data_IF_939709320600
#
_entry.id   IF_939709320600
#
_cell.length_a   1.000
_cell.length_b   1.000
_cell.length_c   1.000
_cell.angle_alpha   90.00
_cell.angle_beta   90.00
_cell.angle_gamma   90.00
#
_symmetry.space_group_name_H-M   'P 1'
#
loop_
_entity.id
_entity.type
_entity.pdbx_description
1 polymer ?
#
# COMPACT_ATOMS: atom_id res chain seq x y z
N UNK A 1 0.14 -39.20 -8.36
CA UNK A 1 -0.08 -37.56 -8.87
C UNK A 1 -0.82 -36.33 -8.18
N UNK A 2 0.34 -35.41 -8.09
CA UNK A 2 0.14 -34.28 -7.25
C UNK A 2 -0.64 -32.78 -8.38
N UNK A 3 -2.00 -32.73 -8.38
CA UNK A 3 -1.81 -31.38 -8.98
C UNK A 3 -2.04 -30.25 -8.50
N UNK A 4 -0.99 -29.88 -8.89
CA UNK A 4 -0.55 -28.04 -8.90
C UNK A 4 -1.71 -27.04 -9.29
N UNK A 5 -2.18 -26.95 -8.31
CA UNK A 5 -3.22 -25.77 -8.40
C UNK A 5 -2.41 -24.32 -8.82
N UNK A 6 -2.17 -24.19 -10.12
CA UNK A 6 -2.07 -23.35 -11.07
C UNK A 6 -3.57 -22.23 -10.59
N UNK A 7 -2.93 -20.66 -10.06
CA UNK A 7 -4.31 -20.04 -9.51
C UNK A 7 -3.66 -18.75 -10.87
N UNK A 8 -4.73 -18.78 -11.68
CA UNK A 8 -4.44 -18.20 -12.95
C UNK A 8 -5.29 -16.60 -12.06
N UNK A 9 -4.18 -15.78 -12.35
CA UNK A 9 -4.46 -14.21 -11.86
C UNK A 9 -5.12 -13.94 -12.91
N UNK A 10 -5.88 -13.80 -13.52
CA UNK A 10 -7.04 -13.32 -14.64
C UNK A 10 -6.60 -11.22 -14.37
N UNK A 11 -6.00 -11.08 -15.00
CA UNK A 11 -5.44 -9.44 -15.75
C UNK A 11 -6.85 -9.02 -15.98
N UNK A 12 -7.62 -8.21 -14.77
CA UNK A 12 -8.99 -7.63 -15.39
C UNK A 12 -8.86 -6.44 -15.95
N UNK A 13 -9.29 -6.97 -17.93
CA UNK A 13 -9.74 -6.28 -18.58
C UNK A 13 -10.86 -5.30 -18.37
N UNK A 14 -9.92 -4.25 -17.34
CA UNK A 14 -11.60 -2.99 -17.26
C UNK A 14 -12.06 -2.42 -19.05
N UNK A 15 -12.56 -2.66 -19.53
CA UNK A 15 -13.61 -2.10 -20.25
C UNK A 15 -14.42 -0.81 -19.42
N UNK A 16 -13.53 0.35 -19.36
CA UNK A 16 -14.67 1.60 -18.42
C UNK A 16 -15.58 1.70 -19.94
N UNK A 17 -16.54 1.06 -19.50
CA UNK A 17 -18.24 1.64 -19.94
C UNK A 17 -18.84 2.49 -19.11
N UNK A 18 -19.06 3.96 -19.87
CA UNK A 18 -19.43 5.16 -18.75
C UNK A 18 -18.61 6.35 -18.21
N UNK A 19 -18.22 7.17 -19.55
CA UNK A 19 -17.84 8.33 -18.81
C UNK A 19 -19.35 9.02 -18.17
N UNK A 20 -18.82 8.97 -16.43
CA UNK A 20 -20.32 9.72 -15.99
C UNK A 20 -18.84 11.14 -15.76
N UNK A 21 -19.45 12.25 -16.16
CA UNK A 21 -18.95 13.71 -16.15
C UNK A 21 -18.45 13.60 -13.98
N UNK A 22 -17.34 13.60 -14.06
CA UNK A 22 -16.97 13.68 -12.75
C UNK A 22 -17.11 15.27 -12.61
N UNK A 23 -18.37 15.60 -11.54
CA UNK A 23 -18.54 16.86 -10.88
C UNK A 23 -16.99 17.27 -10.24
N UNK A 24 -16.31 17.92 -10.65
CA UNK A 24 -15.23 18.92 -10.47
C UNK A 24 -15.51 19.29 -8.95
N UNK A 25 -16.45 19.68 -8.35
CA UNK A 25 -16.99 20.93 -7.23
C UNK A 25 -16.66 19.94 -5.78
N UNK A 26 -16.64 18.77 -5.70
CA UNK A 26 -16.61 18.06 -4.59
C UNK A 26 -15.46 17.67 -3.90
N UNK A 27 -15.17 18.94 -3.49
CA UNK A 27 -13.68 18.44 -2.46
C UNK A 27 -14.20 17.67 -1.39
N UNK A 28 -13.61 16.31 -0.89
CA UNK A 28 -14.68 15.63 -0.43
C UNK A 28 -14.66 15.37 1.57
N UNK A 29 -14.50 16.67 1.49
CA UNK A 29 -14.88 17.01 3.22
C UNK A 29 -16.47 16.42 3.60
N UNK A 30 -16.28 14.95 3.82
CA UNK A 30 -17.79 14.66 4.41
C UNK A 30 -17.78 15.26 5.56
N UNK A 31 -18.72 16.66 5.15
CA UNK A 31 -19.67 17.62 6.13
C UNK A 31 -20.71 16.10 7.04
N UNK A 32 -20.06 15.41 7.64
CA UNK A 32 -21.05 14.76 8.74
C UNK A 32 -20.95 14.92 10.06
N UNK A 33 -21.43 13.57 11.14
CA UNK A 33 -21.05 13.84 12.68
C UNK A 33 -19.94 13.30 12.80
N UNK A 34 -19.39 12.81 11.70
CA UNK A 34 -17.61 12.51 11.89
C UNK A 34 -16.69 13.86 11.79
N UNK A 35 -17.29 15.05 11.77
CA UNK A 35 -16.21 15.79 11.31
C UNK A 35 -15.71 16.41 13.12
N UNK A 36 -16.75 16.38 13.61
CA UNK A 36 -15.90 16.48 15.29
C UNK A 36 -15.04 15.52 15.81
N UNK A 37 -15.48 14.58 15.16
CA UNK A 37 -14.24 13.22 15.68
C UNK A 37 -13.16 13.57 14.87
N UNK A 38 -12.79 14.26 13.77
CA UNK A 38 -11.75 14.33 13.18
C UNK A 38 -10.55 15.05 13.82
N UNK A 39 -11.44 16.60 14.65
CA UNK A 39 -10.78 17.52 15.65
C UNK A 39 -10.55 16.95 17.08
N UNK A 40 -10.64 15.88 17.45
CA UNK A 40 -9.99 15.06 18.91
C UNK A 40 -9.15 13.78 18.43
N UNK A 41 -9.24 13.38 17.65
CA UNK A 41 -8.08 11.92 17.54
C UNK A 41 -6.58 12.38 16.60
N UNK A 42 -6.60 13.87 15.75
CA UNK A 42 -5.34 13.80 15.49
C UNK A 42 -4.74 15.34 15.48
N UNK A 43 -4.02 15.91 16.05
CA UNK A 43 -3.47 16.91 16.16
C UNK A 43 -2.86 17.57 14.60
N UNK A 44 -3.85 18.45 13.81
CA UNK A 44 -3.52 18.93 12.43
C UNK A 44 -2.46 20.00 12.48
N UNK A 45 -2.16 20.61 13.57
CA UNK A 45 -0.79 21.62 13.87
C UNK A 45 0.52 20.32 13.61
N UNK A 46 0.57 19.06 13.74
CA UNK A 46 1.58 18.62 13.73
C UNK A 46 1.71 17.94 12.47
N UNK A 47 0.77 18.15 11.57
CA UNK A 47 0.76 17.20 10.10
C UNK A 47 2.53 17.28 9.40
N UNK A 48 2.84 16.51 8.40
CA UNK A 48 3.69 16.67 7.99
C UNK A 48 3.71 17.59 6.88
N UNK A 49 4.97 17.82 6.74
CA UNK A 49 5.01 19.02 5.88
C UNK A 49 5.48 20.83 6.59
N UNK A 50 4.54 20.51 7.91
CA UNK A 50 4.96 21.91 8.66
C UNK A 50 6.50 21.93 8.59
N UNK A 51 7.54 21.44 8.72
CA UNK A 51 8.95 20.95 9.31
C UNK A 51 9.42 20.95 10.36
N UNK A 52 8.51 20.81 11.47
CA UNK A 52 8.69 20.34 12.65
C UNK A 52 8.43 18.60 12.63
N UNK A 53 7.54 17.84 11.81
CA UNK A 53 7.16 16.50 12.02
C UNK A 53 8.49 15.24 11.97
N UNK A 54 9.01 15.86 11.13
CA UNK A 54 10.73 15.14 10.82
C UNK A 54 11.55 14.83 11.98
N UNK A 55 11.46 15.59 12.67
CA UNK A 55 12.42 16.07 13.88
C UNK A 55 11.37 15.58 15.26
N UNK A 56 9.99 15.64 15.64
CA UNK A 56 9.80 15.29 17.13
C UNK A 56 9.13 13.81 16.63
N UNK A 57 9.28 12.81 14.99
CA UNK A 57 8.63 11.92 14.76
C UNK A 57 9.82 10.60 15.17
N UNK A 58 11.18 11.26 14.91
CA UNK A 58 12.35 9.78 15.31
C UNK A 58 12.55 10.02 16.79
N UNK A 59 12.10 10.74 17.96
CA UNK A 59 11.92 10.87 19.21
C UNK A 59 10.89 10.71 19.81
N UNK A 60 9.50 10.62 19.14
CA UNK A 60 8.88 10.60 19.93
C UNK A 60 7.51 9.41 19.39
N UNK A 61 7.54 8.39 20.41
CA UNK A 61 7.20 7.26 20.06
C UNK A 61 5.31 7.44 20.02
N UNK A 62 4.82 8.71 19.87
CA UNK A 62 3.61 8.72 19.94
C UNK A 62 3.03 9.38 18.30
N UNK A 63 2.93 8.35 17.27
CA UNK A 63 1.87 8.73 16.30
C UNK A 63 0.70 8.72 17.48
N UNK A 64 -0.12 10.36 16.95
CA UNK A 64 -1.37 10.60 17.90
C UNK A 64 -2.61 9.42 16.97
N UNK A 65 -2.95 8.51 17.81
CA UNK A 65 -4.08 7.67 17.70
C UNK A 65 -5.28 8.48 17.26
N UNK A 66 -6.40 7.98 15.66
CA UNK A 66 -7.96 8.24 16.33
C UNK A 66 -8.19 8.04 17.15
N UNK A 67 -9.96 8.72 17.91
CA UNK A 67 -10.31 8.09 18.76
C UNK A 67 -10.76 6.54 19.21
N UNK A 68 -10.66 6.26 18.00
CA UNK A 68 -11.56 4.51 18.32
C UNK A 68 -10.35 4.00 18.43
N UNK A 69 -8.83 4.31 18.40
CA UNK A 69 -7.79 3.69 18.62
C UNK A 69 -7.10 3.83 19.40
N UNK A 70 -7.26 5.27 20.63
CA UNK A 70 -6.58 5.83 21.50
C UNK A 70 -6.13 4.81 22.30
N UNK A 71 -6.68 3.86 22.91
CA UNK A 71 -6.51 2.91 24.06
C UNK A 71 -5.78 1.64 23.28
N UNK A 72 -5.24 1.82 21.85
CA UNK A 72 -4.67 0.75 21.46
C UNK A 72 -3.09 1.01 21.82
N UNK A 73 -2.53 -0.36 21.79
CA UNK A 73 -1.17 -0.50 22.07
C UNK A 73 -0.36 -0.62 20.71
N UNK A 74 0.77 -0.12 21.15
CA UNK A 74 1.72 -0.88 19.52
C UNK A 74 2.34 -2.21 19.97
N UNK A 75 1.49 -2.95 18.54
CA UNK A 75 2.32 -4.77 18.95
C UNK A 75 3.19 -4.70 17.44
N UNK A 76 3.74 -4.18 16.57
CA UNK A 76 4.95 -3.92 15.84
C UNK A 76 5.18 -2.57 15.65
N UNK A 77 6.44 -2.41 15.55
CA UNK A 77 7.12 -1.54 14.73
C UNK A 77 8.45 -1.73 13.74
N UNK A 78 8.67 -1.06 12.74
CA UNK A 78 10.31 -0.58 12.26
C UNK A 78 10.75 0.50 11.73
N UNK A 79 11.91 0.85 12.41
CA UNK A 79 12.37 2.13 12.43
C UNK A 79 13.37 2.02 10.86
N UNK A 80 13.34 1.06 10.61
CA UNK A 80 14.66 0.82 9.83
C UNK A 80 15.61 1.34 9.95
N UNK A 81 16.42 0.81 10.91
CA UNK A 81 17.74 1.12 11.66
C UNK A 81 18.82 0.02 10.69
N UNK A 82 17.96 -1.20 9.87
CA UNK A 82 18.18 -2.03 8.97
C UNK A 82 17.36 -3.27 8.45
N UNK A 83 17.83 -3.89 7.92
CA UNK A 83 16.81 -4.76 6.87
C UNK A 83 16.66 -5.57 7.74
N UNK A 84 15.37 -5.80 8.42
CA UNK A 84 15.30 -7.35 9.52
C UNK A 84 14.85 -8.29 8.35
N UNK A 85 16.22 -9.37 8.47
CA UNK A 85 15.53 -10.47 7.21
C UNK A 85 14.54 -11.75 8.01
N UNK A 86 14.14 -11.45 9.36
CA UNK A 86 13.70 -11.93 9.99
C UNK A 86 11.99 -11.65 10.15
N UNK A 87 12.25 -10.74 9.69
CA UNK A 87 10.78 -10.02 9.82
C UNK A 87 10.29 -10.00 7.92
N UNK A 88 11.09 -9.26 7.13
CA UNK A 88 10.68 -8.94 6.24
C UNK A 88 11.18 -10.00 5.03
N UNK A 89 10.29 -10.35 4.16
CA UNK A 89 10.93 -11.20 3.15
C UNK A 89 10.51 -10.28 1.46
N UNK A 90 11.75 -10.35 1.05
CA UNK A 90 12.18 -9.54 -0.58
C UNK A 90 11.33 -10.28 -1.54
N UNK A 91 10.23 -9.92 -2.36
CA UNK A 91 9.69 -10.95 -2.98
C UNK A 91 8.39 -10.79 -2.65
N UNK A 92 7.41 -11.44 -3.44
CA UNK A 92 6.04 -12.19 -3.04
C UNK A 92 6.36 -13.83 -2.19
N UNK A 93 5.59 -14.06 -1.48
CA UNK A 93 5.43 -15.62 -0.91
C UNK A 93 5.60 -16.23 -2.22
N UNK A 94 4.68 -16.18 -3.24
CA UNK A 94 4.55 -17.09 -4.44
C UNK A 94 5.94 -16.99 -5.18
N UNK A 95 6.60 -15.78 -5.22
CA UNK A 95 7.80 -15.99 -6.25
C UNK A 95 8.19 -14.65 -6.34
N UNK A 96 9.17 -14.25 -7.42
CA UNK A 96 9.62 -13.30 -7.75
C UNK A 96 9.09 -12.12 -8.73
N UNK A 97 8.25 -12.78 -9.17
CA UNK A 97 8.10 -11.85 -10.58
C UNK A 97 6.22 -12.97 -11.10
N UNK A 98 5.84 -12.34 -11.89
CA UNK A 98 4.04 -12.92 -12.06
C UNK A 98 4.22 -13.40 -13.60
N UNK A 99 4.06 -15.12 -14.05
CA UNK A 99 4.23 -15.88 -14.89
C UNK A 99 3.95 -15.31 -15.92
N UNK A 100 2.85 -14.20 -16.38
CA UNK A 100 1.60 -14.75 -17.39
C UNK A 100 2.33 -13.16 -18.90
N UNK A 101 2.50 -12.09 -17.62
CA UNK A 101 2.73 -11.12 -18.35
C UNK A 101 4.03 -10.19 -17.66
N UNK A 102 5.15 -11.11 -17.16
CA UNK A 102 6.33 -10.69 -16.61
C UNK A 102 6.93 -9.22 -17.46
N UNK A 103 6.96 -8.31 -17.00
CA UNK A 103 7.66 -6.74 -17.07
C UNK A 103 8.41 -6.33 -15.88
N UNK A 104 8.04 -6.97 -14.70
CA UNK A 104 8.76 -6.38 -13.71
C UNK A 104 9.57 -8.06 -12.32
N UNK A 105 10.27 -7.98 -11.86
CA UNK A 105 10.70 -9.07 -10.51
C UNK A 105 11.11 -8.20 -9.47
N UNK A 106 10.88 -8.87 -8.33
CA UNK A 106 11.21 -8.36 -7.19
C UNK A 106 12.99 -8.54 -7.20
N UNK A 107 13.57 -7.95 -6.68
CA UNK A 107 15.04 -8.18 -6.48
C UNK A 107 15.81 -7.73 -5.56
N UNK A 108 16.66 -8.88 -4.80
CA UNK A 108 17.13 -8.41 -3.81
C UNK A 108 18.22 -6.89 -3.98
N UNK A 109 18.79 -6.35 -4.59
CA UNK A 109 19.42 -4.69 -4.95
C UNK A 109 18.70 -3.76 -4.97
N UNK A 110 17.34 -3.85 -5.24
CA UNK A 110 16.46 -2.91 -5.27
C UNK A 110 15.56 -2.65 -4.06
N UNK A 111 16.25 -3.38 -2.83
CA UNK A 111 15.56 -3.22 -1.21
C UNK A 111 16.90 -2.99 -0.16
N UNK A 112 16.71 -2.08 0.00
CA UNK A 112 17.98 -2.07 1.01
C UNK A 112 17.55 -0.90 2.60
N UNK A 113 18.38 -0.67 3.32
CA UNK A 113 17.92 0.83 4.07
C UNK A 113 18.76 1.38 3.59
N UNK A 114 19.33 2.60 3.48
CA UNK A 114 20.21 4.02 4.03
C UNK A 114 19.71 4.88 4.61
N UNK A 115 20.32 4.97 5.48
CA UNK A 115 20.26 6.49 6.56
C UNK A 115 18.99 6.08 7.23
N UNK A 116 18.48 5.28 7.79
CA UNK A 116 17.61 5.01 8.85
C UNK A 116 16.03 4.65 8.10
N UNK A 117 16.91 4.52 7.02
CA UNK A 117 15.07 4.71 5.70
C UNK A 117 15.22 3.24 4.65
N UNK A 118 13.99 2.50 4.62
CA UNK A 118 13.85 1.89 3.64
C UNK A 118 13.89 2.39 2.80
N UNK A 119 14.21 1.39 1.45
CA UNK A 119 14.63 2.01 0.01
C UNK A 119 13.82 0.92 -0.82
N UNK A 120 12.86 1.23 -1.48
CA UNK A 120 12.24 0.53 -3.11
C UNK A 120 12.67 0.68 -3.98
N UNK A 121 13.41 0.16 -4.50
CA UNK A 121 13.51 0.92 -6.23
C UNK A 121 12.93 0.48 -7.33
N UNK A 122 12.69 0.95 -8.12
CA UNK A 122 12.60 0.49 -9.65
C UNK A 122 14.16 0.79 -10.31
N UNK A 123 14.22 0.19 -10.87
CA UNK A 123 15.42 0.31 -12.08
C UNK A 123 15.35 -0.70 -13.32
N UNK A 124 15.61 -0.03 -14.49
CA UNK A 124 16.26 -0.91 -15.74
C UNK A 124 16.94 -1.56 -15.25
N UNK A 125 16.89 -2.66 -15.28
CA UNK A 125 17.90 -3.85 -14.62
C UNK A 125 17.37 -5.12 -15.31
N UNK A 126 17.77 -5.69 -16.67
CA UNK A 126 17.10 -6.65 -17.47
C UNK A 126 17.69 -8.19 -16.90
N UNK A 127 16.84 -8.62 -16.62
CA UNK A 127 17.36 -10.11 -15.54
C UNK A 127 16.73 -11.73 -16.48
N UNK A 128 17.24 -12.61 -16.72
CA UNK A 128 16.93 -13.55 -17.13
C UNK A 128 16.04 -14.49 -16.27
N UNK A 129 15.42 -14.89 -16.75
CA UNK A 129 14.48 -16.10 -15.62
C UNK A 129 14.34 -17.50 -16.37
N UNK A 130 14.32 -18.64 -15.53
CA UNK A 130 13.89 -19.98 -16.46
C UNK A 130 12.64 -19.39 -16.75
N UNK A 131 11.87 -19.90 -17.91
CA UNK A 131 10.97 -20.37 -18.21
C UNK A 131 10.50 -21.29 -19.36
N UNK A 132 10.29 -22.15 -19.66
CA UNK A 132 10.34 -23.01 -20.84
C UNK A 132 11.83 -23.16 -21.10
N UNK A 133 11.80 -23.88 -22.31
CA UNK A 133 13.27 -24.23 -22.74
C UNK A 133 14.17 -22.76 -22.92
N UNK A 134 13.55 -21.57 -23.31
CA UNK A 134 14.45 -20.27 -23.86
C UNK A 134 14.37 -19.23 -22.74
N UNK A 135 14.20 -19.03 -21.30
CA UNK A 135 13.33 -18.48 -20.33
C UNK A 135 13.19 -17.22 -20.81
N UNK A 136 13.00 -16.54 -20.09
CA UNK A 136 12.17 -15.29 -20.11
C UNK A 136 13.26 -13.73 -19.55
N UNK A 137 13.42 -12.72 -20.51
CA UNK A 137 14.24 -11.52 -20.22
C UNK A 137 12.77 -10.82 -19.51
N UNK A 138 13.41 -10.18 -18.45
CA UNK A 138 12.06 -9.02 -17.53
C UNK A 138 12.94 -7.84 -17.40
N UNK A 139 12.64 -7.02 -18.05
CA UNK A 139 13.25 -5.72 -17.85
C UNK A 139 13.51 -4.47 -16.44
N UNK A 140 12.83 -5.12 -15.28
CA UNK A 140 12.41 -4.27 -14.62
C UNK A 140 12.93 -4.97 -13.18
N UNK A 141 13.54 -4.47 -12.25
CA UNK A 141 14.11 -4.63 -10.87
C UNK A 141 12.95 -3.84 -10.43
N UNK A 142 12.22 -4.28 -9.21
CA UNK A 142 11.06 -3.46 -7.96
C UNK A 142 11.45 -3.93 -6.92
N UNK A 143 11.29 -3.39 -5.91
CA UNK A 143 11.46 -3.35 -4.72
C UNK A 143 10.15 -3.67 -3.81
N UNK A 144 10.26 -5.37 -3.29
CA UNK A 144 8.73 -5.56 -2.67
C UNK A 144 9.47 -5.78 -0.97
N UNK A 145 8.69 -5.88 -0.50
CA UNK A 145 8.59 -6.51 1.35
C UNK A 145 7.50 -6.79 1.42
N UNK A 146 7.46 -8.19 2.62
CA UNK A 146 6.07 -8.18 3.56
C UNK A 146 6.63 -9.20 4.52
N UNK A 147 5.77 -9.32 5.43
CA UNK A 147 5.52 -9.76 6.59
C UNK A 147 5.47 -11.25 6.35
N UNK A 148 4.69 -11.80 5.09
CA UNK A 148 3.88 -13.30 5.46
C UNK A 148 4.63 -14.41 6.24
N UNK A 149 5.71 -14.55 5.94
CA UNK A 149 6.69 -15.72 6.93
C UNK A 149 6.56 -15.00 8.28
N UNK A 150 6.50 -14.05 8.59
CA UNK A 150 6.77 -13.60 9.98
C UNK A 150 5.45 -13.64 10.99
N UNK A 151 4.69 -12.55 10.18
CA UNK A 151 3.50 -11.62 10.88
C UNK A 151 2.66 -11.26 10.31
N UNK A 152 1.29 -11.84 10.82
CA UNK A 152 0.17 -11.57 10.66
C UNK A 152 -0.60 -10.51 11.60
N UNK A 153 -1.52 -10.04 11.16
CA UNK A 153 -2.31 -9.20 12.14
C UNK A 153 -4.11 -8.76 11.60
N UNK A 154 -4.36 -9.51 12.91
CA UNK A 154 -6.25 -8.99 12.79
C UNK A 154 -6.39 -8.41 13.18
N UNK A 155 -7.43 -7.02 12.49
CA UNK A 155 -7.82 -5.76 13.20
C UNK A 155 -6.42 -4.84 13.75
N UNK A 156 -7.17 -3.14 13.84
CA UNK A 156 -5.80 -2.83 14.82
C UNK A 156 -5.64 -1.04 13.78
N UNK A 157 -4.58 -0.47 13.92
CA UNK A 157 -4.53 0.87 13.32
C UNK A 157 -3.04 0.68 12.49
N UNK A 158 -3.06 0.92 11.27
CA UNK A 158 -1.88 0.28 10.88
C UNK A 158 -1.22 1.44 9.98
N UNK A 159 0.19 1.94 10.22
CA UNK A 159 0.36 3.30 9.80
C UNK A 159 2.11 3.45 8.86
N UNK A 160 1.72 3.88 8.15
CA UNK A 160 3.33 3.77 7.68
C UNK A 160 3.83 5.48 7.12
N UNK A 161 5.21 5.59 7.39
CA UNK A 161 5.31 7.40 7.10
C UNK A 161 6.58 7.16 5.95
N UNK A 162 6.15 7.60 4.72
CA UNK A 162 6.49 7.23 3.00
C UNK A 162 6.77 8.41 2.51
N UNK A 163 7.52 8.54 1.60
CA UNK A 163 7.69 9.62 0.43
C UNK A 163 8.26 8.61 -0.65
N UNK A 164 6.89 8.83 -1.49
CA UNK A 164 6.42 8.18 -2.96
C UNK A 164 7.27 8.79 -4.07
N UNK A 165 7.67 7.48 -4.67
CA UNK A 165 8.22 8.28 -5.89
C UNK A 165 7.77 8.81 -7.27
N UNK A 166 8.31 9.95 -7.97
CA UNK A 166 7.31 10.64 -9.07
C UNK A 166 8.04 10.00 -10.35
N UNK A 167 7.51 9.79 -11.48
CA UNK A 167 7.77 9.43 -12.50
C UNK A 167 6.57 8.39 -13.20
N UNK A 168 6.68 8.23 -14.69
CA UNK A 168 5.71 7.43 -15.59
C UNK A 168 5.88 6.04 -14.93
N UNK A 169 4.60 5.59 -14.85
CA UNK A 169 4.56 4.24 -14.26
C UNK A 169 5.09 3.28 -13.11
N UNK A 170 5.02 4.35 -12.43
CA UNK A 170 5.50 4.13 -10.79
C UNK A 170 4.13 3.86 -10.20
N UNK A 171 4.91 2.62 -9.20
CA UNK A 171 3.10 2.38 -8.75
C UNK A 171 3.53 1.67 -6.95
N UNK A 172 4.20 2.85 -6.21
CA UNK A 172 3.83 2.70 -4.60
C UNK A 172 2.76 2.46 -4.14
N UNK A 173 2.84 1.06 -3.22
CA UNK A 173 1.68 0.98 -2.42
C UNK A 173 2.42 0.70 -0.90
N UNK A 174 1.03 0.47 -0.04
CA UNK A 174 1.14 -0.23 1.13
C UNK A 174 -0.17 -0.96 1.38
N UNK A 175 -0.39 -1.82 1.74
CA UNK A 175 -1.25 -2.74 1.96
C UNK A 175 -1.04 -3.95 2.40
N UNK A 176 -2.83 -4.53 3.15
CA UNK A 176 -2.60 -5.83 3.85
C UNK A 176 -3.35 -7.21 2.75
N UNK A 177 -2.80 -8.25 2.89
CA UNK A 177 -3.66 -9.06 2.24
C UNK A 177 -3.54 -10.24 2.84
N UNK A 178 -4.59 -11.45 2.82
CA UNK A 178 -4.99 -12.67 3.48
C UNK A 178 -3.61 -13.55 2.98
N UNK A 179 -3.62 -14.31 4.42
CA UNK A 179 -2.11 -14.99 4.52
C UNK A 179 -2.95 -16.40 3.44
N UNK A 180 -4.32 -16.85 3.76
CA UNK A 180 -4.28 -18.18 2.80
C UNK A 180 -5.16 -18.15 1.19
N UNK A 181 -5.59 -16.60 1.46
CA UNK A 181 -6.83 -16.69 0.57
C UNK A 181 -6.36 -15.02 0.03
N UNK A 182 -7.17 -15.19 -1.45
CA UNK A 182 -7.08 -13.73 -1.94
C UNK A 182 -8.38 -13.84 -3.01
N UNK A 183 -9.15 -12.71 -2.25
CA UNK A 183 -9.28 -11.87 -1.57
C UNK A 183 -9.23 -12.43 -0.27
N UNK A 184 -9.18 -11.72 1.13
CA UNK A 184 -9.12 -10.39 1.20
C UNK A 184 -7.98 -9.36 1.03
N UNK A 185 -8.15 -8.19 0.52
CA UNK A 185 -6.91 -7.26 0.56
C UNK A 185 -7.76 -5.97 1.12
N UNK A 186 -6.41 -4.91 1.70
CA UNK A 186 -7.31 -3.69 1.84
C UNK A 186 -5.77 -2.51 1.50
N UNK A 187 -5.79 -2.10 0.68
CA UNK A 187 -4.89 -1.20 -0.03
C UNK A 187 -4.71 0.15 0.50
N UNK A 188 -4.14 0.14 1.34
CA UNK A 188 -4.04 1.45 2.70
C UNK A 188 -3.91 2.69 1.57
N UNK A 189 -2.59 2.44 0.55
CA UNK A 189 -2.85 3.82 -0.38
C UNK A 189 -1.77 2.84 -1.97
N UNK A 190 -2.64 3.45 -3.03
CA UNK A 190 -1.91 3.25 -3.90
C UNK A 190 -1.42 4.65 -4.88
N UNK A 191 -0.13 4.80 -5.35
CA UNK A 191 -0.17 6.00 -6.06
C UNK A 191 0.03 5.72 -7.60
N UNK A 192 -0.69 5.77 -8.51
CA UNK A 192 -0.74 5.69 -9.75
C UNK A 192 0.58 6.96 -10.53
N UNK A 193 1.63 6.68 -11.11
CA UNK A 193 2.42 7.41 -12.09
C UNK A 193 1.68 7.94 -13.47
N UNK A 194 1.11 7.35 -13.55
CA UNK A 194 -0.08 6.99 -15.12
C UNK A 194 1.42 7.51 -15.95
N UNK A 195 0.82 8.33 -17.45
CA UNK A 195 1.96 8.59 -18.43
C UNK A 195 2.79 9.55 -18.24
N UNK A 196 2.44 10.19 -16.90
CA UNK A 196 3.06 11.49 -16.72
C UNK A 196 3.79 11.85 -15.59
N UNK A 197 3.68 10.68 -14.54
CA UNK A 197 3.87 10.94 -13.44
C UNK A 197 3.91 11.92 -12.66
N UNK A 198 3.10 12.52 -12.80
CA UNK A 198 2.45 14.17 -11.78
C UNK A 198 1.21 13.42 -10.88
N UNK A 199 0.43 12.18 -10.97
CA UNK A 199 -0.46 12.07 -10.87
C UNK A 199 -0.24 11.40 -8.98
N UNK A 200 0.62 11.52 -8.66
CA UNK A 200 1.21 11.31 -7.19
C UNK A 200 0.51 12.06 -6.13
N UNK A 201 -0.45 12.87 -6.45
CA UNK A 201 -0.87 14.07 -5.37
C UNK A 201 -2.12 12.81 -5.42
N UNK A 202 -2.25 11.64 -5.69
CA UNK A 202 -3.63 11.18 -5.87
C UNK A 202 -3.36 9.53 -5.38
N UNK A 203 -4.22 9.92 -4.15
CA UNK A 203 -4.14 8.59 -3.22
C UNK A 203 -5.38 7.55 -3.51
N UNK A 204 -5.23 6.45 -4.05
CA UNK A 204 -6.47 5.42 -4.22
C UNK A 204 -6.08 3.95 -3.29
N UNK A 205 -7.50 4.00 -2.52
CA UNK A 205 -7.55 3.29 -1.32
C UNK A 205 -8.65 2.25 -2.02
N UNK A 206 -8.04 0.63 -2.12
CA UNK A 206 -8.88 0.14 -2.07
C UNK A 206 -9.66 -1.42 -0.96
N UNK A 207 -10.75 -2.05 -0.77
CA UNK A 207 -10.87 -3.07 -0.71
C UNK A 207 -11.50 -4.11 -1.95
N UNK A 208 -10.73 -5.27 -1.22
CA UNK A 208 -11.06 -6.68 -2.22
C UNK A 208 -11.65 -7.63 -1.46
N UNK A 209 -12.27 -8.02 -1.95
CA UNK A 209 -13.40 -8.99 -1.37
C UNK A 209 -14.38 -9.84 -2.00
N UNK A 210 -15.05 -11.27 -1.70
CA UNK A 210 -15.32 -11.92 -2.62
C UNK A 210 -14.45 -13.33 -2.58
N UNK A 211 -15.29 -13.60 -3.18
CA UNK A 211 -14.27 -15.66 -3.97
C UNK A 211 -14.38 -15.52 -5.41
N UNK A 212 -13.29 -15.91 -5.47
CA UNK A 212 -12.74 -16.10 -7.39
C UNK A 212 -13.35 -17.23 -7.75
N UNK A 213 -13.40 -18.28 -7.10
CA UNK A 213 -14.37 -19.31 -8.11
C UNK A 213 -15.39 -19.18 -8.17
N UNK A 214 -16.71 -18.59 -7.12
CA UNK A 214 -17.66 -18.00 -7.70
C UNK A 214 -18.00 -16.76 -8.52
N UNK A 215 -16.75 -16.36 -8.91
CA UNK A 215 -16.97 -15.24 -9.75
C UNK A 215 -17.37 -13.61 -8.87
N UNK A 216 -17.64 -13.91 -7.20
CA UNK A 216 -18.03 -13.11 -6.64
C UNK A 216 -17.34 -11.79 -5.85
N UNK A 217 -16.07 -11.79 -6.47
CA UNK A 217 -15.06 -10.85 -6.43
C UNK A 217 -15.44 -9.29 -6.42
N UNK A 218 -15.38 -8.40 -5.86
CA UNK A 218 -16.00 -7.45 -5.56
C UNK A 218 -14.66 -6.69 -4.90
N UNK A 219 -14.35 -5.20 -5.80
CA UNK A 219 -13.57 -4.09 -5.83
C UNK A 219 -14.46 -2.42 -5.56
N UNK A 220 -14.37 -2.69 -4.10
CA UNK A 220 -14.53 -0.87 -3.73
C UNK A 220 -13.30 0.19 -3.72
N UNK A 221 -13.18 0.48 -4.56
CA UNK A 221 -12.02 1.62 -4.88
C UNK A 221 -12.18 2.65 -5.37
N UNK A 222 -11.54 3.85 -4.59
CA UNK A 222 -11.72 5.32 -4.28
C UNK A 222 -10.41 5.98 -4.68
N UNK A 223 -10.02 6.92 -5.23
CA UNK A 223 -9.02 8.02 -5.25
C UNK A 223 -9.51 8.87 -4.62
N UNK A 224 -8.62 9.60 -4.05
CA UNK A 224 -9.10 11.46 -3.57
C UNK A 224 -7.39 11.69 -3.69
N UNK A 225 -7.99 13.26 -4.16
CA UNK A 225 -6.76 14.22 -4.46
C UNK A 225 -6.13 14.87 -2.93
N UNK A 226 -4.69 14.58 -2.94
CA UNK A 226 -4.24 15.43 -1.94
C UNK A 226 -3.88 16.57 -2.36
N UNK A 227 -3.88 17.25 -1.20
CA UNK A 227 -2.80 19.44 -1.27
C UNK A 227 -1.93 19.46 -1.86
N UNK A 228 -1.33 18.11 -0.89
CA UNK A 228 0.35 18.41 -1.30
C UNK A 228 1.02 17.09 -2.30
N UNK A 229 2.49 17.61 -2.40
CA UNK A 229 3.20 16.75 -3.72
C UNK A 229 4.53 15.41 -2.12
N UNK A 230 3.75 14.26 -2.60
CA UNK A 230 3.66 13.07 -1.90
C UNK A 230 5.23 12.77 -2.19
N UNK A 231 5.62 13.36 -3.55
CA UNK A 231 7.57 13.10 -3.82
C UNK A 231 8.26 14.22 -3.18
N UNK A 232 7.68 15.17 -2.57
CA UNK A 232 8.61 16.03 -1.84
C UNK A 232 8.87 15.74 -0.63
N UNK A 233 7.80 15.22 -0.04
CA UNK A 233 7.74 15.12 1.62
C UNK A 233 7.29 14.09 1.94
N UNK A 234 7.71 13.26 3.16
CA UNK A 234 6.76 12.12 3.86
C UNK A 234 5.90 12.76 4.15
N UNK A 235 5.06 12.02 4.12
CA UNK A 235 3.88 11.66 4.77
C UNK A 235 3.36 10.24 5.46
N UNK A 236 2.11 10.42 6.10
CA UNK A 236 1.45 9.86 7.24
C UNK A 236 0.58 8.89 5.88
N UNK A 237 0.08 7.50 5.97
CA UNK A 237 -0.57 6.96 5.48
C UNK A 237 -0.99 5.93 6.34
N UNK A 238 -2.40 5.88 6.98
CA UNK A 238 -2.82 4.93 7.93
C UNK A 238 -4.09 4.14 7.33
N UNK A 239 -4.48 3.17 8.18
CA UNK A 239 -5.81 2.61 8.13
C UNK A 239 -6.27 2.00 9.22
N UNK A 240 -7.41 2.48 9.85
CA UNK A 240 -7.81 1.79 11.08
C UNK A 240 -8.91 0.66 10.33
N UNK A 241 -8.55 -0.60 10.60
CA UNK A 241 -9.42 -2.14 10.30
C UNK A 241 -10.29 -2.56 11.93
N UNK A 242 -11.40 -2.44 12.05
CA UNK A 242 -11.85 -3.30 13.08
C UNK A 242 -13.01 -3.97 12.18
N UNK A 243 -13.94 -4.91 12.32
CA UNK A 243 -14.98 -5.82 12.61
C UNK A 243 -16.38 -5.26 11.77
N UNK A 244 -16.19 -3.55 12.09
CA UNK A 244 -16.83 -2.87 11.48
C UNK A 244 -17.25 -2.10 10.62
N UNK A 245 -16.17 -1.40 10.54
CA UNK A 245 -15.53 -0.66 9.38
C UNK A 245 -13.90 -0.48 8.90
N UNK A 246 -13.43 -0.12 7.82
CA UNK A 246 -12.31 0.46 7.51
C UNK A 246 -12.09 2.21 7.22
N UNK A 247 -11.45 2.49 7.95
CA UNK A 247 -10.84 4.41 7.86
C UNK A 247 -9.61 4.33 7.43
N UNK A 248 -9.46 5.07 6.27
CA UNK A 248 -8.35 5.25 6.05
C UNK A 248 -8.35 6.96 6.14
N UNK A 249 -6.58 7.12 6.55
CA UNK A 249 -6.41 8.66 6.96
C UNK A 249 -4.73 9.28 6.15
N UNK A 250 -4.86 10.10 6.03
CA UNK A 250 -3.76 10.74 5.29
C UNK A 250 -3.32 11.91 6.27
N UNK A 251 -2.16 12.41 6.72
CA UNK A 251 -1.46 13.24 7.41
C UNK A 251 -2.53 13.78 9.07
N UNK A 252 -2.92 12.52 9.29
CA UNK A 252 -3.86 12.20 10.77
C UNK A 252 -5.39 12.41 9.76
N UNK A 253 -5.31 13.16 9.07
CA UNK A 253 -7.26 13.40 8.34
C UNK A 253 -7.32 12.16 7.52
N UNK A 254 -8.94 11.75 8.63
CA UNK A 254 -10.02 10.96 8.10
C UNK A 254 -10.32 11.30 6.11
N UNK A 255 -9.63 9.82 5.24
CA UNK A 255 -9.76 10.61 3.70
C UNK A 255 -11.41 9.47 3.23
N UNK A 256 -11.64 8.60 3.66
CA UNK A 256 -12.43 7.74 3.58
C UNK A 256 -12.59 6.55 5.02
N UNK A 257 -13.82 6.49 4.97
CA UNK A 257 -14.74 5.46 5.69
C UNK A 257 -15.35 4.64 4.85
N UNK A 258 -15.56 3.29 5.69
CA UNK A 258 -16.42 2.44 4.57
C UNK A 258 -16.58 1.27 5.85
N UNK A 259 -18.35 1.36 6.39
CA UNK A 259 -18.48 0.49 7.64
C UNK A 259 -18.74 -1.36 6.61
N UNK A 260 -18.50 -2.17 6.84
CA UNK A 260 -18.71 -3.41 6.68
C UNK A 260 -20.00 -3.91 6.90
N UNK A 261 -20.87 -4.40 5.82
CA UNK A 261 -22.03 -5.13 5.85
C UNK A 261 -21.43 -6.66 6.31
N UNK A 262 -22.46 -7.79 6.76
CA UNK A 262 -22.22 -8.62 7.19
C UNK A 262 -21.77 -9.69 5.78
N UNK A 263 -21.86 -9.66 4.18
CA UNK A 263 -21.36 -10.67 3.19
C UNK A 263 -19.98 -9.69 3.30
N UNK A 264 -19.05 -8.41 3.58
CA UNK A 264 -18.02 -8.03 3.71
C UNK A 264 -17.45 -8.49 5.06
N UNK A 265 -17.87 -8.61 5.90
CA UNK A 265 -17.04 -8.89 7.29
C UNK A 265 -16.52 -10.59 7.16
N UNK A 266 -17.33 -11.29 6.64
CA UNK A 266 -16.91 -13.01 6.64
C UNK A 266 -15.73 -12.60 5.59
N UNK A 267 -15.14 -11.96 4.92
CA UNK A 267 -14.02 -12.45 3.76
C UNK A 267 -12.35 -11.59 5.23
N UNK A 268 -13.11 -10.75 5.54
CA UNK A 268 -12.09 -9.67 6.63
C UNK A 268 -11.69 -10.11 8.04
N UNK A 269 -12.25 -11.35 8.29
CA UNK A 269 -11.96 -12.35 9.29
C UNK A 269 -10.47 -13.17 9.30
N UNK A 270 -10.10 -13.62 8.15
CA UNK A 270 -8.72 -13.97 8.07
C UNK A 270 -7.77 -13.10 8.50
N UNK A 271 -6.25 -13.06 9.17
CA UNK A 271 -5.36 -12.39 9.68
C UNK A 271 -4.84 -12.40 8.36
N UNK A 272 -4.30 -10.87 8.29
CA UNK A 272 -3.64 -10.24 6.74
C UNK A 272 -2.42 -9.83 7.09
N UNK A 273 -1.40 -10.24 6.28
CA UNK A 273 0.51 -9.44 6.02
C UNK A 273 0.49 -8.58 5.74
N UNK A 274 1.20 -8.01 5.92
CA UNK A 274 2.10 -6.28 5.55
C UNK A 274 2.44 -6.51 4.06
N UNK A 275 2.33 -5.66 3.40
CA UNK A 275 3.22 -5.32 2.21
C UNK A 275 3.66 -4.31 1.60
N UNK A 276 4.59 -3.88 1.39
CA UNK A 276 5.09 -2.62 0.54
C UNK A 276 5.67 -2.82 -0.41
N UNK A 277 6.01 -2.28 -1.60
CA UNK A 277 6.56 -2.30 -2.50
C UNK A 277 6.26 -1.08 -3.33
N UNK A 278 7.35 -0.98 -4.32
CA UNK A 278 7.20 0.08 -5.42
C UNK A 278 7.16 -0.70 -6.74
N UNK A 279 6.15 -0.78 -7.67
CA UNK A 279 5.86 -1.49 -8.34
C UNK A 279 5.67 -0.86 -9.76
N UNK A 280 5.63 -1.16 -10.91
CA UNK A 280 6.27 -0.72 -12.04
C UNK A 280 4.42 -0.91 -12.47
N UNK A 281 3.99 -0.03 -13.59
CA UNK A 281 2.11 -0.08 -13.73
C UNK A 281 2.65 -0.51 -15.46
N UNK A 282 2.31 -2.06 -15.55
CA UNK A 282 2.38 -2.23 -16.62
C UNK A 282 1.54 -1.95 -18.03
N UNK A 283 0.80 -1.12 -17.63
CA UNK A 283 -0.32 0.05 -18.73
C UNK A 283 0.54 1.16 -19.22
N UNK A 284 1.27 1.53 -18.78
CA UNK A 284 2.26 2.55 -19.12
C UNK A 284 3.82 2.36 -19.23
N UNK A 285 4.24 1.16 -19.37
CA UNK A 285 5.38 1.23 -20.06
C UNK A 285 6.48 1.56 -21.15
N UNK A 286 5.63 2.14 -21.97
CA UNK A 286 6.16 2.93 -22.80
C UNK A 286 6.00 4.47 -22.59
N UNK A 287 5.78 5.07 -21.56
CA UNK A 287 6.18 6.05 -21.21
C UNK A 287 7.46 6.41 -20.22
N UNK A 288 7.94 5.18 -19.53
CA UNK A 288 9.19 5.53 -19.18
C UNK A 288 10.15 5.65 -19.99
N UNK A 289 11.18 7.04 -19.37
CA UNK A 289 12.34 6.87 -19.75
C UNK A 289 13.53 6.35 -18.78
N UNK A 290 14.14 5.11 -19.36
CA UNK A 290 14.78 4.24 -18.59
C UNK A 290 16.39 5.12 -18.14
N UNK A 291 16.74 6.31 -18.21
CA UNK A 291 17.53 7.40 -17.80
C UNK A 291 17.30 8.02 -16.92
N UNK A 292 15.90 7.73 -16.49
CA UNK A 292 15.51 8.29 -15.30
C UNK A 292 15.22 7.62 -14.06
N UNK A 293 15.51 6.25 -14.34
CA UNK A 293 15.62 5.07 -13.10
C UNK A 293 17.04 5.33 -12.83
N UNK A 294 17.40 4.94 -11.35
CA UNK A 294 16.04 4.32 -10.31
C UNK A 294 15.44 5.45 -10.30
N UNK A 295 13.88 5.07 -9.48
CA UNK A 295 13.21 5.97 -8.73
C UNK A 295 13.10 5.12 -7.46
N UNK A 296 12.57 5.79 -6.18
CA UNK A 296 12.44 5.07 -5.25
C UNK A 296 11.00 5.59 -4.40
N UNK A 297 11.02 4.14 -3.67
CA UNK A 297 9.47 4.51 -2.33
C UNK A 297 10.22 4.87 -1.41
N UNK A 298 10.86 5.79 -0.64
CA UNK A 298 11.03 6.32 0.81
C UNK A 298 10.29 5.55 2.07
N UNK A 299 10.59 4.72 2.53
CA UNK A 299 9.92 4.25 3.78
C UNK A 299 10.69 4.75 4.80
N UNK A 300 10.05 5.68 6.17
CA UNK A 300 10.32 6.01 7.09
C UNK A 300 10.45 4.97 8.55
N UNK A 301 9.03 4.67 8.87
CA UNK A 301 9.07 3.72 9.47
C UNK A 301 7.49 2.85 9.12
N UNK A 302 7.25 2.03 9.72
CA UNK A 302 6.18 1.43 9.93
C UNK A 302 5.51 0.62 10.92
N UNK A 303 4.47 1.48 11.46
CA UNK A 303 3.85 0.85 12.79
C UNK A 303 2.71 0.37 12.68
N UNK A 304 2.20 -0.73 13.78
CA UNK A 304 1.13 -0.81 14.02
C UNK A 304 0.82 -1.14 15.26
N UNK A 305 -0.70 -0.60 15.50
CA UNK A 305 -1.40 -0.59 17.10
C UNK A 305 -2.72 -1.63 16.70
N UNK A 306 -2.52 -2.19 18.25
CA UNK A 306 -4.18 -2.92 18.13
C UNK A 306 -4.49 -2.83 19.61
N UNK A 307 -5.95 -3.39 19.52
CA UNK A 307 -6.50 -3.19 21.00
C UNK A 307 -5.96 -4.40 22.15
N UNK A 308 -5.59 -3.77 23.20
CA UNK A 308 -4.89 -4.41 24.13
C UNK A 308 -5.65 -6.01 24.52
N UNK A 309 -4.86 -7.18 24.79
CA UNK A 309 -5.50 -8.32 24.93
C UNK A 309 -5.66 -8.70 25.97
N UNK A 310 -7.46 -9.11 26.00
CA UNK A 310 -8.10 -8.86 27.49
C UNK A 310 -7.01 -9.72 28.57
#
# INVERSE_FOLDING_TARGET
>A
MRASLVILFLGCFFQVCGQSKLDSTRTGFIRGKTGLMLKRGWDLSNTPGSGHYRQADKNTQHLLLPEEARDFVPVFSDEFDSLNTNIWQIGQPWGRYHGQQPHQYYGDSEVFVKNGVLILQNRYAPKKFPSGDTGITIPYGTGLVNTAHSRTFQYGFFAVRSKNPSGPATWPAFWLTGKNNWPPEIDIYEMYGEKTGKTIHRQTMTLHFGKIETHTKTLLMKAVNLSKDTDSAFHIYACLWTPDRVVFYTDGVAVRSIRMNKWMRQFYQEPMYLVVNNAVDHRYLQYIDNRRLPVSLEVDWIRVFAAPQP
#
